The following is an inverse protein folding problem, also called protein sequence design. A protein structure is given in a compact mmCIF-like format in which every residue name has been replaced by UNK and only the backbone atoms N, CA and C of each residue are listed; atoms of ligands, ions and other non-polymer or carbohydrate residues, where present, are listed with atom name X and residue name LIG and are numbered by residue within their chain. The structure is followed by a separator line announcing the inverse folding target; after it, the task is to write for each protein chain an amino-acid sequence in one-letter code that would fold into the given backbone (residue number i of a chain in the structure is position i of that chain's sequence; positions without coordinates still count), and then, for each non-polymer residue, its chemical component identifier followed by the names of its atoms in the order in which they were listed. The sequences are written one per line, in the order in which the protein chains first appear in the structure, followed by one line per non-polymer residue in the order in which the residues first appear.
data_IF_093474903701
#
_entry.id   IF_093474903701
#
_cell.length_a   1.000
_cell.length_b   1.000
_cell.length_c   1.000
_cell.angle_alpha   90.00
_cell.angle_beta   90.00
_cell.angle_gamma   90.00
#
_symmetry.space_group_name_H-M   'P 1'
#
loop_
_entity.id
_entity.type
_entity.pdbx_description
1 polymer ?
2 non-polymer ?
3 non-polymer ?
4 non-polymer ?
5 non-polymer ?
6 water ?
#
# COMPACT_ATOMS: atom_id res chain seq x y z
N UNK A 3 -18.29 6.04 11.45
CA UNK A 3 -18.00 7.36 10.83
C UNK A 3 -19.14 8.31 11.16
N UNK A 4 -18.94 9.18 12.15
CA UNK A 4 -19.77 10.38 12.26
C UNK A 4 -19.42 11.38 11.15
N UNK A 5 -20.35 12.27 10.81
CA UNK A 5 -19.97 13.46 10.08
C UNK A 5 -18.92 14.23 10.89
N UNK A 6 -17.74 14.44 10.29
CA UNK A 6 -16.73 15.36 10.78
C UNK A 6 -16.78 16.70 10.03
N UNK A 7 -16.64 17.83 10.74
CA UNK A 7 -16.73 19.11 10.05
C UNK A 7 -15.50 19.42 9.20
N UNK A 8 -15.71 19.94 7.97
CA UNK A 8 -14.59 20.33 7.12
C UNK A 8 -13.66 21.35 7.79
N UNK A 9 -12.41 21.37 7.33
CA UNK A 9 -11.44 22.34 7.82
C UNK A 9 -11.27 23.37 6.70
N UNK A 10 -11.55 24.64 7.00
CA UNK A 10 -11.89 25.57 5.90
C UNK A 10 -10.87 26.68 5.69
N UNK A 11 -10.45 27.33 6.78
CA UNK A 11 -9.85 28.65 6.62
C UNK A 11 -8.41 28.66 7.09
N UNK A 12 -7.79 27.48 7.03
CA UNK A 12 -6.37 27.38 7.32
C UNK A 12 -5.82 26.23 6.48
N UNK A 13 -4.51 26.08 6.46
CA UNK A 13 -3.95 24.87 5.87
C UNK A 13 -4.25 23.69 6.80
N UNK A 14 -4.38 22.50 6.20
CA UNK A 14 -4.32 21.26 6.99
C UNK A 14 -2.93 21.03 7.61
N UNK A 15 -2.91 20.60 8.87
CA UNK A 15 -1.68 20.43 9.59
C UNK A 15 -1.31 18.95 9.68
N UNK A 16 -0.06 18.65 9.32
CA UNK A 16 0.48 17.27 9.38
C UNK A 16 1.58 17.13 10.42
N UNK A 17 1.66 15.97 11.09
CA UNK A 17 2.86 15.63 11.85
C UNK A 17 3.35 14.31 11.27
N UNK A 18 4.66 14.07 11.36
CA UNK A 18 5.18 12.83 10.79
C UNK A 18 6.12 12.10 11.75
N UNK A 19 6.00 10.77 11.82
CA UNK A 19 6.90 10.01 12.66
C UNK A 19 7.64 8.96 11.84
N UNK A 20 8.95 8.95 12.00
CA UNK A 20 9.82 8.09 11.16
C UNK A 20 10.48 8.77 9.98
N UNK A 21 11.61 9.39 10.27
CA UNK A 21 12.19 10.29 9.30
C UNK A 21 13.23 9.51 8.50
N UNK A 22 12.79 8.46 7.80
CA UNK A 22 13.69 7.69 6.94
C UNK A 22 13.51 7.87 5.45
N UNK A 23 13.71 6.79 4.71
CA UNK A 23 13.68 6.79 3.27
C UNK A 23 12.39 7.31 2.66
N UNK A 24 11.22 6.73 2.98
CA UNK A 24 10.04 7.21 2.23
C UNK A 24 9.55 8.54 2.81
N UNK A 25 9.98 8.89 4.01
CA UNK A 25 9.57 10.21 4.50
C UNK A 25 10.04 11.27 3.49
N UNK A 26 11.16 11.03 2.81
CA UNK A 26 11.53 11.96 1.73
C UNK A 26 10.40 12.24 0.72
N UNK A 27 9.68 11.20 0.30
CA UNK A 27 8.60 11.37 -0.65
C UNK A 27 7.39 12.11 -0.06
N UNK A 28 7.17 11.97 1.24
CA UNK A 28 6.11 12.68 1.92
C UNK A 28 6.51 14.15 2.06
N UNK A 29 7.77 14.40 2.44
CA UNK A 29 8.24 15.82 2.46
C UNK A 29 8.01 16.49 1.10
N UNK A 30 8.47 15.86 0.02
CA UNK A 30 8.26 16.39 -1.33
C UNK A 30 6.80 16.64 -1.62
N UNK A 31 5.95 15.67 -1.26
CA UNK A 31 4.53 15.80 -1.51
C UNK A 31 3.94 17.00 -0.79
N UNK A 32 4.35 17.17 0.45
CA UNK A 32 3.84 18.24 1.30
C UNK A 32 4.36 19.59 0.81
N UNK A 33 5.62 19.61 0.39
CA UNK A 33 6.19 20.82 -0.25
C UNK A 33 5.38 21.26 -1.46
N UNK A 34 5.05 20.32 -2.33
CA UNK A 34 4.13 20.60 -3.42
C UNK A 34 2.81 21.20 -2.96
N UNK A 35 2.25 20.70 -1.87
CA UNK A 35 0.88 21.09 -1.53
C UNK A 35 0.97 22.21 -0.49
N UNK A 36 2.07 22.99 -0.53
CA UNK A 36 2.33 23.94 0.56
C UNK A 36 1.26 25.04 0.78
N UNK A 37 0.42 25.33 -0.22
CA UNK A 37 -0.65 26.30 -0.03
C UNK A 37 -1.85 25.77 0.74
N UNK A 38 -2.03 24.44 0.76
CA UNK A 38 -3.19 23.79 1.39
C UNK A 38 -2.78 23.08 2.67
N UNK A 39 -1.47 22.84 2.82
CA UNK A 39 -0.99 21.93 3.86
C UNK A 39 0.35 22.38 4.40
N UNK A 40 0.58 22.13 5.69
CA UNK A 40 1.91 22.28 6.24
C UNK A 40 2.29 21.15 7.20
N UNK A 41 3.59 20.87 7.22
CA UNK A 41 4.17 19.90 8.14
C UNK A 41 4.76 20.64 9.33
N UNK A 42 4.17 20.46 10.51
CA UNK A 42 4.51 21.26 11.68
C UNK A 42 5.32 20.53 12.74
N UNK A 43 5.39 19.20 12.67
CA UNK A 43 6.09 18.46 13.71
C UNK A 43 6.62 17.15 13.10
N UNK A 44 7.85 16.79 13.45
CA UNK A 44 8.46 15.55 12.95
C UNK A 44 9.07 14.82 14.14
N UNK A 45 9.14 13.48 14.02
CA UNK A 45 9.60 12.68 15.13
C UNK A 45 10.48 11.54 14.61
N UNK A 46 11.61 11.34 15.27
CA UNK A 46 12.48 10.18 15.02
C UNK A 46 13.31 9.83 16.24
N UNK A 47 13.46 8.53 16.54
CA UNK A 47 14.25 8.17 17.71
C UNK A 47 15.76 8.27 17.42
N UNK A 48 16.14 8.48 16.17
CA UNK A 48 17.55 8.65 15.80
C UNK A 48 17.83 10.16 15.63
N UNK A 49 18.62 10.75 16.54
CA UNK A 49 18.92 12.19 16.48
C UNK A 49 19.35 12.75 15.12
N UNK A 50 20.24 12.08 14.41
CA UNK A 50 20.63 12.55 13.09
C UNK A 50 19.52 12.55 12.06
N UNK A 51 18.71 11.49 12.02
CA UNK A 51 17.68 11.45 11.00
C UNK A 51 16.69 12.60 11.27
N UNK A 52 16.41 12.80 12.55
CA UNK A 52 15.51 13.85 12.98
C UNK A 52 16.08 15.23 12.67
N UNK A 53 17.38 15.40 12.92
CA UNK A 53 18.06 16.64 12.56
C UNK A 53 17.90 16.96 11.08
N UNK A 54 18.13 15.99 10.20
CA UNK A 54 18.03 16.25 8.78
C UNK A 54 16.62 16.68 8.40
N UNK A 55 15.61 16.02 8.99
CA UNK A 55 14.22 16.32 8.65
C UNK A 55 13.84 17.74 9.13
N UNK A 56 14.22 18.06 10.36
CA UNK A 56 13.88 19.38 10.90
C UNK A 56 14.52 20.51 10.07
N UNK A 57 15.77 20.30 9.66
CA UNK A 57 16.45 21.31 8.87
C UNK A 57 15.86 21.41 7.46
N UNK A 58 15.46 20.29 6.87
CA UNK A 58 14.81 20.35 5.56
C UNK A 58 13.42 21.00 5.58
N UNK A 59 12.63 20.72 6.60
CA UNK A 59 11.17 20.98 6.50
C UNK A 59 10.78 22.17 7.36
N UNK A 60 11.61 22.53 8.33
CA UNK A 60 11.30 23.62 9.25
C UNK A 60 10.38 23.23 10.41
N UNK A 61 9.85 22.01 10.38
CA UNK A 61 8.96 21.52 11.42
C UNK A 61 9.68 21.45 12.75
N UNK A 62 8.96 21.50 13.87
CA UNK A 62 9.55 21.16 15.16
C UNK A 62 9.88 19.69 15.25
N UNK A 63 10.93 19.38 16.02
CA UNK A 63 11.42 18.01 16.18
C UNK A 63 11.05 17.38 17.50
N UNK A 64 10.85 16.06 17.54
CA UNK A 64 10.59 15.38 18.80
C UNK A 64 11.28 14.03 18.82
N UNK A 65 11.67 13.58 20.01
CA UNK A 65 12.44 12.37 20.18
C UNK A 65 11.58 11.13 20.45
N UNK A 66 10.33 11.32 20.83
CA UNK A 66 9.40 10.20 20.95
C UNK A 66 8.03 10.57 20.37
N UNK A 67 7.28 9.57 19.90
CA UNK A 67 5.94 9.80 19.42
C UNK A 67 5.03 10.31 20.54
N UNK A 68 5.17 9.73 21.71
CA UNK A 68 4.30 10.07 22.83
C UNK A 68 4.42 11.56 23.20
N UNK A 69 5.64 12.08 23.18
CA UNK A 69 5.85 13.53 23.32
C UNK A 69 5.25 14.35 22.18
N UNK A 70 5.54 13.99 20.93
CA UNK A 70 4.98 14.74 19.81
C UNK A 70 3.46 14.81 19.93
N UNK A 71 2.81 13.72 20.40
CA UNK A 71 1.35 13.68 20.44
C UNK A 71 0.81 14.59 21.53
N UNK A 72 1.56 14.70 22.62
CA UNK A 72 1.25 15.66 23.68
C UNK A 72 1.36 17.14 23.24
N UNK A 73 2.07 17.42 22.15
CA UNK A 73 2.34 18.80 21.78
C UNK A 73 1.66 19.27 20.50
N UNK A 74 1.58 18.40 19.50
CA UNK A 74 1.21 18.84 18.17
C UNK A 74 -0.27 19.17 18.07
N UNK A 75 -0.63 20.15 17.27
CA UNK A 75 -2.05 20.28 16.93
C UNK A 75 -2.23 19.92 15.46
N UNK A 76 -1.50 18.89 15.03
CA UNK A 76 -1.69 18.42 13.67
C UNK A 76 -3.09 17.87 13.55
N UNK A 77 -3.65 17.92 12.34
CA UNK A 77 -4.92 17.26 12.01
C UNK A 77 -4.65 15.76 11.79
N UNK A 78 -3.56 15.46 11.08
CA UNK A 78 -3.19 14.09 10.69
C UNK A 78 -1.76 13.77 11.11
N UNK A 79 -1.53 12.55 11.61
CA UNK A 79 -0.20 12.08 12.03
C UNK A 79 0.18 11.01 11.01
N UNK A 80 1.33 11.17 10.38
CA UNK A 80 1.73 10.32 9.25
C UNK A 80 2.72 9.30 9.84
N UNK A 81 2.52 8.01 9.54
CA UNK A 81 3.39 6.97 10.09
C UNK A 81 4.31 6.42 8.99
N UNK A 82 5.60 6.78 9.04
CA UNK A 82 6.57 6.35 8.06
C UNK A 82 7.73 5.61 8.80
N UNK A 83 7.34 4.91 9.86
CA UNK A 83 8.17 4.01 10.66
C UNK A 83 8.19 2.59 10.10
N UNK A 84 9.07 1.76 10.65
CA UNK A 84 8.97 0.33 10.30
C UNK A 84 7.54 -0.22 10.36
N UNK A 85 7.19 -1.10 9.41
CA UNK A 85 5.81 -1.49 9.19
C UNK A 85 5.17 -2.08 10.43
N UNK A 86 5.89 -2.93 11.16
CA UNK A 86 5.37 -3.61 12.35
C UNK A 86 5.08 -2.69 13.53
N UNK A 87 5.56 -1.43 13.43
CA UNK A 87 5.19 -0.43 14.42
C UNK A 87 3.93 0.37 14.08
N UNK A 88 3.45 0.28 12.85
CA UNK A 88 2.29 1.11 12.47
C UNK A 88 1.10 0.86 13.40
N UNK A 89 0.78 -0.42 13.70
CA UNK A 89 -0.44 -0.61 14.51
C UNK A 89 -0.40 0.05 15.88
N UNK A 90 0.64 -0.20 16.68
CA UNK A 90 0.68 0.39 18.02
C UNK A 90 0.69 1.91 17.88
N UNK A 91 1.48 2.43 16.93
CA UNK A 91 1.50 3.91 16.77
C UNK A 91 0.15 4.46 16.32
N UNK A 92 -0.49 3.83 15.34
CA UNK A 92 -1.81 4.29 14.89
C UNK A 92 -2.80 4.32 16.05
N UNK A 93 -2.87 3.23 16.80
CA UNK A 93 -3.81 3.15 17.92
C UNK A 93 -3.54 4.27 18.95
N UNK A 94 -2.27 4.54 19.24
CA UNK A 94 -1.93 5.64 20.16
C UNK A 94 -2.39 7.00 19.60
N UNK A 95 -2.11 7.26 18.32
CA UNK A 95 -2.64 8.46 17.62
C UNK A 95 -4.16 8.56 17.72
N UNK A 96 -4.87 7.48 17.38
CA UNK A 96 -6.30 7.52 17.44
C UNK A 96 -6.80 7.83 18.84
N UNK A 97 -6.21 7.15 19.83
CA UNK A 97 -6.64 7.33 21.21
C UNK A 97 -6.32 8.73 21.74
N UNK A 98 -5.38 9.43 21.12
CA UNK A 98 -5.06 10.82 21.49
C UNK A 98 -5.86 11.82 20.66
N UNK A 99 -6.76 11.35 19.82
CA UNK A 99 -7.59 12.27 19.05
C UNK A 99 -7.14 12.72 17.68
N UNK A 100 -6.25 11.97 17.00
CA UNK A 100 -5.76 12.35 15.68
C UNK A 100 -6.23 11.40 14.58
N UNK A 101 -6.55 11.95 13.42
CA UNK A 101 -6.52 11.20 12.16
C UNK A 101 -5.12 10.69 11.87
N UNK A 102 -5.07 9.50 11.27
CA UNK A 102 -3.78 8.82 11.04
C UNK A 102 -3.66 8.54 9.55
N UNK A 103 -2.47 8.72 8.99
CA UNK A 103 -2.20 8.24 7.65
C UNK A 103 -1.04 7.26 7.81
N UNK A 104 -1.26 5.97 7.56
CA UNK A 104 -0.15 5.02 7.77
C UNK A 104 0.42 4.63 6.42
N UNK A 105 1.75 4.55 6.34
CA UNK A 105 2.36 3.91 5.20
C UNK A 105 1.93 2.43 5.13
N UNK A 106 2.07 1.86 3.95
CA UNK A 106 1.78 0.43 3.73
C UNK A 106 2.99 -0.36 4.21
N UNK A 107 2.80 -1.65 4.49
CA UNK A 107 1.44 -2.14 4.74
C UNK A 107 0.99 -1.65 6.11
N UNK A 108 -0.33 -1.64 6.33
CA UNK A 108 -0.85 -1.09 7.56
C UNK A 108 -0.42 -1.84 8.80
N UNK A 109 -0.23 -3.16 8.66
CA UNK A 109 0.22 -4.00 9.77
C UNK A 109 0.96 -5.20 9.19
N UNK A 110 1.59 -5.97 10.07
CA UNK A 110 2.30 -7.19 9.62
C UNK A 110 1.57 -8.44 10.14
N UNK A 111 0.59 -8.23 10.99
CA UNK A 111 -0.20 -9.31 11.64
C UNK A 111 -1.66 -8.95 11.60
N UNK A 112 -2.51 -9.96 11.40
CA UNK A 112 -3.90 -9.69 11.16
C UNK A 112 -4.61 -8.97 12.32
N UNK A 113 -4.47 -9.50 13.53
CA UNK A 113 -5.23 -8.87 14.63
C UNK A 113 -4.74 -7.43 14.84
N UNK A 114 -3.46 -7.15 14.55
CA UNK A 114 -2.96 -5.75 14.72
C UNK A 114 -3.70 -4.83 13.70
N UNK A 115 -3.91 -5.27 12.48
CA UNK A 115 -4.65 -4.47 11.49
C UNK A 115 -6.06 -4.21 11.99
N UNK A 116 -6.74 -5.28 12.42
CA UNK A 116 -8.08 -5.16 12.96
C UNK A 116 -8.14 -4.13 14.09
N UNK A 117 -7.17 -4.18 15.00
CA UNK A 117 -7.19 -3.33 16.20
C UNK A 117 -6.97 -1.88 15.77
N UNK A 118 -6.17 -1.61 14.75
CA UNK A 118 -5.98 -0.20 14.39
C UNK A 118 -7.26 0.39 13.76
N UNK A 119 -8.02 -0.41 13.00
CA UNK A 119 -9.31 -0.02 12.46
C UNK A 119 -10.34 0.22 13.58
N UNK A 120 -10.39 -0.70 14.54
CA UNK A 120 -11.33 -0.61 15.68
C UNK A 120 -11.05 0.68 16.47
N UNK A 121 -9.78 1.05 16.63
CA UNK A 121 -9.39 2.21 17.47
C UNK A 121 -9.78 3.48 16.75
N UNK A 122 -9.55 3.54 15.44
CA UNK A 122 -9.95 4.69 14.65
C UNK A 122 -11.47 4.78 14.61
N UNK A 123 -12.17 3.66 14.44
CA UNK A 123 -13.63 3.67 14.52
C UNK A 123 -14.07 4.29 15.84
N UNK A 124 -13.51 3.85 16.96
CA UNK A 124 -14.00 4.27 18.25
C UNK A 124 -13.68 5.75 18.48
N UNK A 125 -12.59 6.23 17.91
CA UNK A 125 -12.23 7.64 18.07
C UNK A 125 -13.03 8.54 17.12
N UNK A 126 -13.71 7.97 16.13
CA UNK A 126 -14.36 8.72 15.08
C UNK A 126 -13.34 9.61 14.39
N UNK A 127 -12.21 8.99 14.03
CA UNK A 127 -11.17 9.68 13.27
C UNK A 127 -10.81 8.82 12.09
N UNK A 128 -10.32 9.45 11.04
CA UNK A 128 -9.91 8.73 9.83
C UNK A 128 -8.63 7.92 10.05
N UNK A 129 -8.55 6.82 9.33
CA UNK A 129 -7.30 6.08 9.16
C UNK A 129 -7.13 5.96 7.63
N UNK A 130 -6.15 6.66 7.08
CA UNK A 130 -5.80 6.56 5.66
C UNK A 130 -4.63 5.59 5.54
N UNK A 131 -4.63 4.77 4.49
CA UNK A 131 -3.50 3.85 4.23
C UNK A 131 -2.99 4.25 2.88
N UNK A 132 -1.68 4.41 2.78
CA UNK A 132 -1.06 4.86 1.55
C UNK A 132 -0.96 3.77 0.51
N UNK A 133 -1.79 3.84 -0.50
CA UNK A 133 -1.71 2.99 -1.70
C UNK A 133 -1.59 3.91 -2.93
N UNK A 134 -0.40 4.44 -3.11
CA UNK A 134 -0.21 5.53 -4.06
C UNK A 134 -0.15 5.05 -5.51
N UNK A 135 0.04 3.75 -5.73
CA UNK A 135 0.13 3.21 -7.10
C UNK A 135 -1.18 3.10 -7.87
N UNK A 136 -2.31 3.05 -7.15
CA UNK A 136 -3.62 2.85 -7.72
C UNK A 136 -3.92 3.95 -8.74
N UNK A 137 -3.39 5.13 -8.51
CA UNK A 137 -3.69 6.23 -9.46
C UNK A 137 -2.72 6.29 -10.63
N UNK A 138 -1.81 5.33 -10.75
CA UNK A 138 -1.01 5.25 -11.96
C UNK A 138 -1.90 5.15 -13.19
N UNK A 139 -1.50 5.78 -14.29
CA UNK A 139 -2.33 5.79 -15.47
C UNK A 139 -2.71 4.44 -16.05
N UNK A 140 -1.75 3.51 -16.13
CA UNK A 140 -2.06 2.17 -16.59
C UNK A 140 -3.10 1.46 -15.73
N UNK A 141 -2.93 1.59 -14.41
CA UNK A 141 -3.77 0.90 -13.41
C UNK A 141 -5.15 1.54 -13.36
N UNK A 142 -5.23 2.86 -13.57
CA UNK A 142 -6.52 3.51 -13.78
C UNK A 142 -7.30 3.06 -15.01
N UNK A 143 -6.63 2.91 -16.15
CA UNK A 143 -7.35 2.37 -17.30
C UNK A 143 -7.88 0.96 -17.06
N UNK A 144 -7.03 0.09 -16.53
CA UNK A 144 -7.45 -1.25 -16.12
C UNK A 144 -8.66 -1.15 -15.21
N UNK A 145 -8.57 -0.31 -14.17
CA UNK A 145 -9.72 -0.22 -13.27
C UNK A 145 -10.99 0.23 -14.00
N UNK A 146 -10.84 1.22 -14.87
CA UNK A 146 -11.97 1.66 -15.68
C UNK A 146 -12.54 0.55 -16.56
N UNK A 147 -11.66 -0.23 -17.19
CA UNK A 147 -12.15 -1.34 -18.00
C UNK A 147 -12.95 -2.32 -17.15
N UNK A 148 -12.47 -2.58 -15.94
CA UNK A 148 -13.16 -3.47 -15.01
C UNK A 148 -14.52 -2.89 -14.63
N UNK A 149 -14.55 -1.64 -14.18
CA UNK A 149 -15.83 -0.98 -13.83
C UNK A 149 -16.86 -1.00 -14.97
N UNK A 150 -16.41 -0.88 -16.21
CA UNK A 150 -17.32 -0.94 -17.35
C UNK A 150 -17.71 -2.36 -17.75
N UNK A 151 -17.16 -3.38 -17.09
CA UNK A 151 -17.37 -4.78 -17.47
C UNK A 151 -16.88 -5.13 -18.87
N UNK A 152 -15.79 -4.54 -19.31
CA UNK A 152 -15.32 -4.77 -20.66
C UNK A 152 -14.86 -6.23 -20.89
N UNK A 153 -14.47 -6.92 -19.81
CA UNK A 153 -13.96 -8.28 -20.01
C UNK A 153 -15.09 -9.32 -20.05
N UNK A 154 -16.30 -8.94 -19.64
CA UNK A 154 -17.31 -9.92 -19.29
C UNK A 154 -16.73 -10.78 -18.16
N UNK A 155 -17.07 -12.06 -18.14
CA UNK A 155 -16.63 -12.97 -17.06
C UNK A 155 -15.11 -13.07 -17.09
N UNK A 156 -14.44 -12.90 -15.95
CA UNK A 156 -12.99 -13.09 -15.87
C UNK A 156 -12.67 -14.57 -15.65
N UNK A 157 -11.65 -15.02 -16.37
CA UNK A 157 -11.28 -16.43 -16.34
C UNK A 157 -9.91 -16.66 -15.72
N UNK A 158 -8.91 -15.86 -16.06
CA UNK A 158 -7.53 -16.14 -15.77
C UNK A 158 -6.74 -14.86 -15.55
N UNK A 159 -5.94 -14.85 -14.48
CA UNK A 159 -5.14 -13.70 -14.07
C UNK A 159 -3.72 -14.17 -13.73
N UNK A 160 -2.69 -13.47 -14.21
CA UNK A 160 -1.32 -13.74 -13.78
C UNK A 160 -0.62 -12.46 -13.42
N UNK A 161 -0.07 -12.39 -12.22
CA UNK A 161 0.75 -11.24 -11.80
C UNK A 161 2.20 -11.73 -11.60
N UNK A 162 3.21 -11.04 -12.13
CA UNK A 162 4.62 -11.38 -11.91
C UNK A 162 5.34 -10.17 -11.38
N UNK A 163 6.09 -10.36 -10.33
CA UNK A 163 7.00 -9.31 -9.81
C UNK A 163 8.36 -9.98 -9.71
N UNK A 164 9.18 -9.71 -10.74
CA UNK A 164 10.51 -10.34 -10.83
C UNK A 164 11.53 -9.21 -10.65
N UNK A 165 11.92 -8.99 -9.40
CA UNK A 165 12.72 -7.83 -9.02
C UNK A 165 14.02 -8.27 -8.35
N UNK A 166 14.80 -7.27 -7.91
CA UNK A 166 16.09 -7.60 -7.36
C UNK A 166 16.38 -6.82 -6.12
N UNK A 167 16.70 -7.50 -5.00
CA UNK A 167 17.07 -6.84 -3.74
C UNK A 167 18.26 -7.60 -3.22
N UNK A 168 19.43 -6.91 -3.12
CA UNK A 168 20.63 -7.62 -2.68
C UNK A 168 20.66 -7.66 -1.16
N UNK A 169 21.56 -8.45 -0.57
CA UNK A 169 21.66 -8.48 0.89
C UNK A 169 21.76 -7.09 1.53
N UNK A 170 22.48 -6.17 0.89
CA UNK A 170 22.76 -4.88 1.52
C UNK A 170 21.45 -4.08 1.72
N UNK A 171 20.43 -4.35 0.89
CA UNK A 171 19.11 -3.75 1.08
C UNK A 171 18.51 -4.13 2.43
N UNK A 172 18.48 -5.42 2.74
CA UNK A 172 17.96 -5.90 4.02
C UNK A 172 18.84 -5.51 5.20
N UNK A 173 20.15 -5.40 5.00
CA UNK A 173 21.04 -5.15 6.13
C UNK A 173 21.01 -3.66 6.51
N UNK A 174 20.39 -2.85 5.67
CA UNK A 174 20.35 -1.39 5.91
C UNK A 174 19.78 -1.04 7.28
N UNK A 175 18.85 -1.85 7.78
CA UNK A 175 18.30 -1.63 9.14
C UNK A 175 17.74 -2.91 9.76
N UNK A 176 17.75 -2.98 11.09
CA UNK A 176 17.51 -4.21 11.83
C UNK A 176 16.09 -4.71 11.56
N UNK A 177 15.16 -3.79 11.39
CA UNK A 177 13.75 -4.14 11.20
C UNK A 177 13.54 -4.87 9.90
N UNK A 178 14.39 -4.65 8.89
CA UNK A 178 14.09 -5.13 7.54
C UNK A 178 14.34 -6.64 7.51
N UNK A 179 13.44 -7.33 6.80
CA UNK A 179 13.61 -8.77 6.60
C UNK A 179 13.10 -9.61 7.74
N UNK A 180 12.33 -9.04 8.66
CA UNK A 180 11.84 -9.71 9.86
C UNK A 180 10.32 -9.90 9.75
N UNK A 181 9.79 -11.00 10.28
CA UNK A 181 8.33 -11.16 10.19
C UNK A 181 7.61 -10.02 10.98
N UNK A 182 8.19 -9.71 12.15
CA UNK A 182 7.44 -8.88 13.11
C UNK A 182 7.34 -7.47 12.55
N UNK A 183 8.41 -7.00 11.91
CA UNK A 183 8.44 -5.58 11.48
C UNK A 183 8.30 -5.31 10.00
N UNK A 184 8.53 -6.33 9.17
CA UNK A 184 8.58 -6.14 7.73
C UNK A 184 7.66 -7.06 6.92
N UNK A 185 7.83 -8.36 7.09
CA UNK A 185 7.31 -9.28 6.05
C UNK A 185 8.27 -9.37 4.90
N UNK A 186 7.97 -10.21 3.90
CA UNK A 186 8.95 -10.46 2.82
C UNK A 186 8.44 -10.01 1.47
N UNK A 187 8.88 -10.73 0.44
CA UNK A 187 8.62 -10.35 -0.95
C UNK A 187 7.16 -9.99 -1.22
N UNK A 188 6.22 -10.71 -0.59
CA UNK A 188 4.80 -10.37 -0.79
C UNK A 188 4.33 -9.17 0.03
N UNK A 189 4.63 -9.13 1.32
CA UNK A 189 4.06 -8.10 2.21
C UNK A 189 4.77 -6.74 2.08
N UNK A 190 6.07 -6.80 1.81
CA UNK A 190 6.80 -5.54 1.55
C UNK A 190 6.88 -5.29 0.05
N UNK A 191 7.77 -5.98 -0.65
CA UNK A 191 8.19 -5.46 -1.97
C UNK A 191 7.09 -5.43 -3.01
N UNK A 192 6.33 -6.51 -3.08
CA UNK A 192 5.27 -6.60 -4.07
C UNK A 192 3.87 -6.23 -3.56
N UNK A 193 3.75 -5.55 -2.42
CA UNK A 193 2.45 -5.33 -1.83
C UNK A 193 1.50 -4.52 -2.72
N UNK A 194 2.04 -3.64 -3.56
CA UNK A 194 1.18 -2.85 -4.46
C UNK A 194 0.59 -3.72 -5.57
N UNK A 195 1.17 -4.90 -5.78
CA UNK A 195 0.66 -5.85 -6.76
C UNK A 195 -0.32 -6.82 -6.10
N UNK A 196 -0.05 -7.23 -4.86
CA UNK A 196 -1.04 -7.99 -4.10
C UNK A 196 -2.34 -7.19 -4.06
N UNK A 197 -2.19 -5.87 -3.90
CA UNK A 197 -3.34 -4.99 -3.83
C UNK A 197 -4.25 -5.16 -5.04
N UNK A 198 -3.67 -5.44 -6.21
CA UNK A 198 -4.51 -5.51 -7.41
C UNK A 198 -5.51 -6.67 -7.40
N UNK A 199 -5.18 -7.71 -6.61
CA UNK A 199 -6.00 -8.91 -6.66
C UNK A 199 -7.46 -8.65 -6.27
N UNK A 200 -7.70 -8.05 -5.12
CA UNK A 200 -9.04 -7.69 -4.74
C UNK A 200 -9.51 -6.39 -5.46
N UNK A 201 -8.61 -5.41 -5.61
CA UNK A 201 -9.05 -4.07 -6.11
C UNK A 201 -9.44 -4.18 -7.56
N UNK A 202 -8.67 -4.89 -8.40
CA UNK A 202 -9.06 -4.97 -9.81
C UNK A 202 -9.96 -6.15 -10.03
N UNK A 203 -9.62 -7.34 -9.51
CA UNK A 203 -10.36 -8.51 -9.96
C UNK A 203 -11.59 -8.85 -9.14
N UNK A 204 -11.58 -8.52 -7.85
CA UNK A 204 -12.77 -8.72 -7.04
C UNK A 204 -12.53 -9.66 -5.85
N UNK A 205 -13.60 -10.04 -5.16
CA UNK A 205 -13.43 -10.80 -3.92
C UNK A 205 -12.77 -12.15 -4.18
N UNK A 206 -11.77 -12.47 -3.35
CA UNK A 206 -11.03 -13.73 -3.43
C UNK A 206 -11.72 -14.74 -2.50
N UNK A 207 -11.83 -15.97 -2.97
CA UNK A 207 -12.39 -17.07 -2.20
C UNK A 207 -11.32 -17.78 -1.39
N UNK A 208 -10.17 -18.09 -2.02
CA UNK A 208 -9.13 -18.85 -1.27
C UNK A 208 -7.80 -18.69 -2.01
N UNK A 209 -6.73 -19.02 -1.28
CA UNK A 209 -5.40 -19.04 -1.89
C UNK A 209 -4.68 -20.32 -1.48
N UNK A 210 -3.65 -20.67 -2.28
CA UNK A 210 -2.72 -21.75 -1.93
C UNK A 210 -1.31 -21.25 -2.26
N UNK A 211 -0.41 -21.20 -1.30
CA UNK A 211 0.86 -20.49 -1.48
C UNK A 211 2.07 -21.34 -1.13
N UNK A 212 3.21 -21.05 -1.78
CA UNK A 212 4.51 -21.54 -1.34
C UNK A 212 5.39 -20.28 -1.23
N UNK A 213 6.17 -20.24 -0.14
CA UNK A 213 7.22 -19.22 -0.11
C UNK A 213 8.51 -19.81 0.44
N UNK A 214 9.63 -19.11 0.20
CA UNK A 214 10.90 -19.68 0.58
C UNK A 214 11.89 -18.54 0.73
N UNK A 215 12.97 -18.82 1.47
CA UNK A 215 14.11 -17.88 1.47
C UNK A 215 15.18 -18.65 0.73
N UNK A 216 15.33 -18.41 -0.55
CA UNK A 216 16.26 -19.20 -1.37
C UNK A 216 17.69 -18.69 -1.41
N UNK A 217 17.88 -17.43 -1.01
CA UNK A 217 19.26 -16.90 -1.09
C UNK A 217 19.59 -15.89 -0.04
N UNK A 218 18.66 -15.03 0.34
CA UNK A 218 19.04 -13.96 1.28
C UNK A 218 19.14 -14.44 2.72
N UNK A 219 19.94 -13.74 3.51
CA UNK A 219 20.09 -14.03 4.92
C UNK A 219 19.12 -13.19 5.74
N UNK A 220 17.87 -13.64 5.75
CA UNK A 220 16.74 -12.97 6.37
C UNK A 220 15.77 -14.08 6.77
N UNK A 221 14.80 -13.77 7.58
CA UNK A 221 13.87 -14.84 7.99
C UNK A 221 12.60 -14.85 7.15
N UNK A 222 12.27 -13.75 6.46
CA UNK A 222 11.14 -13.69 5.54
C UNK A 222 11.44 -14.21 4.13
N UNK A 223 10.41 -14.45 3.32
CA UNK A 223 10.62 -14.97 1.98
C UNK A 223 11.27 -13.98 1.05
N UNK A 224 12.20 -14.49 0.23
CA UNK A 224 12.64 -13.75 -0.94
C UNK A 224 11.99 -14.16 -2.23
N UNK A 225 11.17 -15.23 -2.18
CA UNK A 225 10.60 -15.85 -3.38
C UNK A 225 9.26 -16.48 -2.99
N UNK A 226 8.27 -16.41 -3.87
CA UNK A 226 6.98 -17.03 -3.53
C UNK A 226 6.09 -17.16 -4.73
N UNK A 227 5.09 -18.03 -4.63
CA UNK A 227 4.08 -18.15 -5.65
C UNK A 227 2.75 -18.46 -4.96
N UNK A 228 1.68 -17.86 -5.48
CA UNK A 228 0.38 -18.10 -4.87
C UNK A 228 -0.61 -18.43 -5.97
N UNK A 229 -1.37 -19.52 -5.80
CA UNK A 229 -2.53 -19.91 -6.62
C UNK A 229 -3.75 -19.20 -5.99
N UNK A 230 -4.57 -18.52 -6.80
CA UNK A 230 -5.71 -17.77 -6.29
C UNK A 230 -7.01 -18.21 -6.97
N UNK A 231 -8.09 -18.34 -6.18
CA UNK A 231 -9.42 -18.62 -6.67
C UNK A 231 -10.33 -17.49 -6.27
N UNK A 232 -11.00 -16.84 -7.23
CA UNK A 232 -11.94 -15.76 -6.94
C UNK A 232 -13.34 -16.33 -6.76
N UNK A 233 -14.19 -15.62 -5.97
CA UNK A 233 -15.55 -16.05 -5.75
C UNK A 233 -16.34 -16.12 -7.06
N UNK A 234 -15.91 -15.35 -8.07
CA UNK A 234 -16.53 -15.46 -9.40
C UNK A 234 -16.18 -16.75 -10.17
N UNK A 235 -15.21 -17.51 -9.66
CA UNK A 235 -14.72 -18.73 -10.34
C UNK A 235 -13.40 -18.45 -11.02
N UNK A 236 -13.08 -17.18 -11.24
CA UNK A 236 -11.78 -16.85 -11.94
C UNK A 236 -10.61 -17.47 -11.19
N UNK A 237 -9.58 -17.91 -11.93
CA UNK A 237 -8.38 -18.47 -11.28
C UNK A 237 -7.16 -17.69 -11.68
N UNK A 238 -6.09 -17.78 -10.90
CA UNK A 238 -4.88 -17.08 -11.31
C UNK A 238 -3.72 -17.41 -10.41
N UNK A 239 -2.57 -16.81 -10.72
CA UNK A 239 -1.39 -16.94 -9.87
C UNK A 239 -0.65 -15.61 -9.76
N UNK A 240 0.04 -15.42 -8.64
CA UNK A 240 1.01 -14.34 -8.50
C UNK A 240 2.36 -14.91 -8.12
N UNK A 241 3.39 -14.51 -8.87
CA UNK A 241 4.74 -15.07 -8.71
C UNK A 241 5.65 -13.92 -8.36
N UNK A 242 6.45 -14.05 -7.31
CA UNK A 242 7.35 -12.97 -6.93
C UNK A 242 8.74 -13.50 -6.61
N UNK A 243 9.80 -12.79 -7.02
CA UNK A 243 11.09 -13.07 -6.41
C UNK A 243 11.87 -11.78 -6.35
N UNK A 244 12.69 -11.64 -5.32
CA UNK A 244 13.66 -10.51 -5.20
C UNK A 244 15.04 -10.98 -5.63
N UNK A 245 15.13 -12.12 -6.29
CA UNK A 245 16.46 -12.71 -6.57
C UNK A 245 16.76 -12.64 -8.06
N UNK A 246 16.14 -11.71 -8.80
CA UNK A 246 16.23 -11.75 -10.26
C UNK A 246 17.63 -11.28 -10.73
N UNK A 247 18.16 -12.04 -11.67
CA UNK A 247 19.49 -11.71 -12.27
C UNK A 247 19.31 -10.82 -13.47
N UNK A 248 19.98 -9.66 -13.46
CA UNK A 248 20.83 -9.07 -12.43
C UNK A 248 20.22 -7.79 -11.87
N UNK A 249 19.05 -7.41 -12.37
CA UNK A 249 18.29 -6.25 -11.88
C UNK A 249 16.79 -6.45 -12.14
N UNK A 250 15.96 -5.50 -11.73
CA UNK A 250 14.52 -5.62 -11.90
C UNK A 250 14.17 -5.95 -13.34
N UNK A 251 13.31 -6.95 -13.52
CA UNK A 251 12.95 -7.40 -14.85
C UNK A 251 11.49 -7.13 -15.22
N UNK A 252 10.57 -7.39 -14.31
CA UNK A 252 9.15 -7.43 -14.71
C UNK A 252 8.22 -7.14 -13.53
N UNK A 253 7.24 -6.27 -13.77
CA UNK A 253 6.11 -6.02 -12.87
C UNK A 253 4.94 -6.04 -13.81
N UNK A 254 4.16 -7.13 -13.84
CA UNK A 254 3.13 -7.27 -14.87
C UNK A 254 1.85 -7.87 -14.35
N UNK A 255 0.79 -7.62 -15.08
CA UNK A 255 -0.47 -8.32 -14.87
C UNK A 255 -1.10 -8.65 -16.19
N UNK A 256 -1.63 -9.86 -16.27
CA UNK A 256 -2.34 -10.30 -17.46
C UNK A 256 -3.75 -10.67 -17.02
N UNK A 257 -4.77 -10.16 -17.70
CA UNK A 257 -6.16 -10.47 -17.36
C UNK A 257 -6.89 -10.96 -18.57
N UNK A 258 -7.48 -12.15 -18.50
CA UNK A 258 -8.21 -12.81 -19.57
C UNK A 258 -9.62 -13.06 -19.17
N UNK A 259 -10.57 -12.51 -19.95
CA UNK A 259 -11.96 -12.85 -19.77
C UNK A 259 -12.69 -13.18 -21.05
N UNK A 260 -14.00 -13.33 -20.92
CA UNK A 260 -14.87 -13.79 -22.02
C UNK A 260 -14.68 -12.91 -23.26
N UNK A 261 -14.60 -11.60 -23.01
CA UNK A 261 -14.60 -10.70 -24.15
C UNK A 261 -13.48 -9.68 -24.11
N UNK A 262 -12.35 -10.05 -23.52
CA UNK A 262 -11.23 -9.14 -23.43
C UNK A 262 -9.97 -9.81 -22.93
N UNK A 263 -8.81 -9.35 -23.40
CA UNK A 263 -7.51 -9.87 -22.98
C UNK A 263 -6.55 -8.70 -22.86
N UNK A 264 -5.93 -8.53 -21.69
CA UNK A 264 -5.02 -7.42 -21.48
C UNK A 264 -3.74 -7.88 -20.81
N UNK A 265 -2.62 -7.27 -21.18
CA UNK A 265 -1.41 -7.38 -20.43
C UNK A 265 -0.78 -6.02 -20.27
N UNK A 266 -0.48 -5.67 -19.03
CA UNK A 266 0.29 -4.47 -18.70
C UNK A 266 1.57 -4.94 -18.06
N UNK A 267 2.71 -4.62 -18.68
CA UNK A 267 3.98 -5.08 -18.17
C UNK A 267 5.03 -3.97 -18.06
N UNK A 268 6.26 -4.30 -18.42
CA UNK A 268 7.39 -3.44 -18.07
C UNK A 268 7.97 -3.83 -16.74
N UNK A 269 8.85 -3.00 -16.19
CA UNK A 269 9.47 -3.30 -14.89
C UNK A 269 8.50 -2.99 -13.75
N UNK A 270 7.44 -2.22 -14.04
CA UNK A 270 6.53 -1.71 -13.01
C UNK A 270 5.11 -1.40 -13.49
N UNK A 271 4.45 -2.38 -14.10
CA UNK A 271 3.12 -2.20 -14.68
C UNK A 271 2.94 -0.85 -15.36
N UNK A 272 3.93 -0.53 -16.16
CA UNK A 272 4.02 0.82 -16.75
C UNK A 272 3.88 0.83 -18.27
N UNK A 273 3.76 -0.35 -18.88
CA UNK A 273 3.63 -0.44 -20.34
C UNK A 273 2.46 -1.30 -20.75
N UNK A 274 1.47 -0.69 -21.39
CA UNK A 274 0.38 -1.48 -21.93
C UNK A 274 0.84 -2.24 -23.14
N UNK A 275 0.93 -3.57 -23.00
CA UNK A 275 1.54 -4.46 -24.00
C UNK A 275 0.51 -5.21 -24.83
N UNK A 276 -0.70 -5.39 -24.30
CA UNK A 276 -1.72 -6.13 -25.01
C UNK A 276 -3.04 -5.60 -24.53
N UNK A 277 -3.94 -5.24 -25.44
CA UNK A 277 -5.14 -4.51 -25.11
C UNK A 277 -6.26 -4.79 -26.11
N UNK A 278 -6.96 -5.90 -25.95
CA UNK A 278 -7.87 -6.39 -26.98
C UNK A 278 -9.27 -6.70 -26.42
N UNK A 279 -10.25 -5.91 -26.86
CA UNK A 279 -11.63 -6.06 -26.37
C UNK A 279 -12.62 -6.33 -27.50
N UNK A 280 -13.73 -6.98 -27.18
CA UNK A 280 -14.71 -7.36 -28.20
C UNK A 280 -15.40 -6.13 -28.77
N UNK A 281 -15.56 -5.08 -27.96
CA UNK A 281 -16.00 -3.77 -28.44
C UNK A 281 -15.18 -2.57 -27.98
N UNK A 282 -14.87 -1.66 -28.92
CA UNK A 282 -14.02 -0.50 -28.64
C UNK A 282 -14.70 0.39 -27.61
N UNK A 283 -13.94 1.30 -27.02
CA UNK A 283 -14.42 2.20 -25.96
C UNK A 283 -13.64 3.50 -26.08
N UNK A 284 -14.25 4.61 -25.68
CA UNK A 284 -13.58 5.92 -25.65
C UNK A 284 -12.20 5.82 -24.98
N UNK A 285 -12.14 5.08 -23.88
CA UNK A 285 -10.90 4.99 -23.09
C UNK A 285 -9.75 4.39 -23.91
N UNK A 286 -10.04 3.68 -24.99
CA UNK A 286 -8.98 3.08 -25.83
C UNK A 286 -8.01 4.03 -26.53
N UNK A 287 -8.38 5.31 -26.70
CA UNK A 287 -7.44 6.24 -27.32
C UNK A 287 -6.42 6.88 -26.38
N UNK A 288 -6.58 6.64 -25.09
CA UNK A 288 -5.62 7.10 -24.08
C UNK A 288 -4.42 6.15 -23.95
N UNK A 289 -4.43 5.06 -24.72
CA UNK A 289 -3.60 3.91 -24.41
C UNK A 289 -2.10 4.06 -24.62
N UNK A 290 -1.72 4.87 -25.61
CA UNK A 290 -0.30 5.19 -25.79
C UNK A 290 0.18 6.14 -24.68
N UNK A 291 -0.59 7.19 -24.43
CA UNK A 291 -0.33 8.16 -23.35
C UNK A 291 -0.32 7.56 -21.92
N UNK A 292 -1.28 6.70 -21.61
CA UNK A 292 -1.22 5.97 -20.34
C UNK A 292 0.18 5.38 -20.11
N UNK A 293 0.66 4.57 -21.05
CA UNK A 293 2.05 4.11 -20.98
C UNK A 293 2.99 5.32 -20.94
N UNK A 301 1.63 15.58 -9.23
CA UNK A 301 2.23 14.49 -10.01
C UNK A 301 1.52 13.14 -9.99
N UNK A 302 2.29 12.08 -9.80
CA UNK A 302 1.71 10.77 -9.51
C UNK A 302 2.32 10.34 -8.20
N UNK A 303 1.93 9.16 -7.71
CA UNK A 303 2.56 8.70 -6.51
C UNK A 303 2.08 9.53 -5.34
N UNK A 304 3.00 9.81 -4.44
CA UNK A 304 2.66 10.42 -3.15
C UNK A 304 1.96 11.78 -3.29
N UNK A 305 2.41 12.61 -4.24
CA UNK A 305 1.74 13.92 -4.33
C UNK A 305 0.24 13.85 -4.59
N UNK A 306 -0.18 13.00 -5.51
CA UNK A 306 -1.59 12.77 -5.82
C UNK A 306 -2.30 12.18 -4.61
N UNK A 307 -1.67 11.24 -3.92
CA UNK A 307 -2.27 10.66 -2.74
C UNK A 307 -2.60 11.76 -1.76
N UNK A 308 -1.67 12.69 -1.58
CA UNK A 308 -1.91 13.76 -0.66
C UNK A 308 -3.09 14.67 -1.08
N UNK A 309 -3.35 14.83 -2.37
CA UNK A 309 -4.49 15.67 -2.81
C UNK A 309 -5.79 15.04 -2.27
N UNK A 310 -5.97 13.71 -2.38
CA UNK A 310 -7.17 13.12 -1.80
C UNK A 310 -7.29 13.28 -0.27
N UNK A 311 -6.18 13.19 0.45
CA UNK A 311 -6.21 13.29 1.90
C UNK A 311 -6.59 14.73 2.28
N UNK A 312 -5.99 15.69 1.57
CA UNK A 312 -6.34 17.10 1.76
C UNK A 312 -7.80 17.37 1.44
N UNK A 313 -8.27 16.96 0.27
CA UNK A 313 -9.69 17.09 -0.06
C UNK A 313 -10.60 16.45 0.98
N UNK A 314 -10.22 15.28 1.50
CA UNK A 314 -11.08 14.67 2.50
C UNK A 314 -11.20 15.60 3.70
N UNK A 315 -10.09 16.16 4.15
CA UNK A 315 -10.07 16.99 5.35
C UNK A 315 -10.88 18.29 5.14
N UNK A 316 -11.02 18.66 3.87
CA UNK A 316 -11.73 19.89 3.50
C UNK A 316 -13.18 19.62 3.16
N UNK A 317 -13.63 18.39 3.36
CA UNK A 317 -15.01 18.01 3.06
C UNK A 317 -15.31 17.80 1.59
N UNK A 318 -14.26 17.81 0.74
CA UNK A 318 -14.44 17.80 -0.70
C UNK A 318 -14.44 16.40 -1.29
N UNK A 319 -13.97 15.45 -0.50
CA UNK A 319 -14.04 14.07 -0.97
C UNK A 319 -14.00 13.15 0.22
N UNK A 320 -14.00 11.86 -0.11
CA UNK A 320 -13.85 10.79 0.88
C UNK A 320 -12.55 10.02 0.60
N UNK A 321 -12.05 9.25 1.60
CA UNK A 321 -10.76 8.60 1.39
C UNK A 321 -10.79 7.62 0.22
N UNK A 322 -9.76 7.66 -0.61
CA UNK A 322 -9.66 6.64 -1.64
C UNK A 322 -9.28 5.32 -0.99
N UNK A 323 -8.48 5.40 0.04
CA UNK A 323 -8.05 4.14 0.67
C UNK A 323 -7.99 4.31 2.16
N UNK A 324 -9.06 3.96 2.87
CA UNK A 324 -9.05 4.02 4.32
C UNK A 324 -8.59 2.70 4.95
N UNK A 325 -8.56 2.63 6.27
CA UNK A 325 -8.08 1.42 6.96
C UNK A 325 -8.86 0.18 6.56
N UNK A 326 -10.17 0.30 6.44
CA UNK A 326 -10.98 -0.82 6.03
C UNK A 326 -10.65 -1.29 4.62
N UNK A 327 -10.33 -0.37 3.72
CA UNK A 327 -9.89 -0.74 2.37
C UNK A 327 -8.54 -1.44 2.48
N UNK A 328 -7.64 -0.95 3.35
CA UNK A 328 -6.32 -1.55 3.54
C UNK A 328 -6.46 -2.99 4.06
N UNK A 329 -7.50 -3.29 4.82
CA UNK A 329 -7.63 -4.66 5.37
C UNK A 329 -7.84 -5.64 4.24
N UNK A 330 -8.38 -5.22 3.09
CA UNK A 330 -8.66 -6.20 2.02
C UNK A 330 -7.37 -6.85 1.55
N UNK A 331 -6.33 -6.07 1.26
CA UNK A 331 -5.08 -6.70 0.81
C UNK A 331 -4.34 -7.30 2.00
N UNK A 332 -4.42 -6.71 3.19
CA UNK A 332 -3.75 -7.33 4.34
C UNK A 332 -4.33 -8.71 4.55
N UNK A 333 -5.65 -8.85 4.44
CA UNK A 333 -6.25 -10.19 4.72
C UNK A 333 -5.72 -11.20 3.70
N UNK A 334 -5.53 -10.79 2.44
CA UNK A 334 -4.93 -11.69 1.44
C UNK A 334 -3.50 -12.06 1.82
N UNK A 335 -2.68 -11.08 2.22
CA UNK A 335 -1.31 -11.35 2.57
C UNK A 335 -1.27 -12.36 3.70
N UNK A 336 -2.15 -12.15 4.70
CA UNK A 336 -2.12 -13.02 5.90
C UNK A 336 -2.63 -14.40 5.47
N UNK A 337 -3.60 -14.48 4.55
CA UNK A 337 -4.03 -15.82 4.10
C UNK A 337 -2.90 -16.53 3.32
N UNK A 338 -2.17 -15.77 2.49
CA UNK A 338 -1.04 -16.33 1.72
C UNK A 338 0.04 -16.81 2.72
N UNK A 339 0.34 -16.00 3.75
CA UNK A 339 1.35 -16.41 4.75
C UNK A 339 0.95 -17.63 5.58
N UNK A 340 -0.31 -17.69 5.98
CA UNK A 340 -0.80 -18.89 6.68
C UNK A 340 -0.73 -20.10 5.73
N UNK A 341 -1.14 -19.91 4.48
CA UNK A 341 -1.17 -21.05 3.54
C UNK A 341 0.25 -21.56 3.29
N UNK A 342 1.20 -20.65 3.07
CA UNK A 342 2.59 -21.06 2.83
C UNK A 342 3.18 -21.73 4.06
N UNK A 343 2.82 -21.25 5.25
CA UNK A 343 3.41 -21.80 6.46
C UNK A 343 2.90 -23.23 6.65
N UNK A 344 1.59 -23.45 6.51
CA UNK A 344 1.00 -24.71 6.89
C UNK A 344 0.84 -25.65 5.70
N UNK A 345 1.12 -25.19 4.48
CA UNK A 345 0.92 -26.08 3.30
C UNK A 345 -0.52 -26.47 3.06
N UNK A 346 -1.42 -25.51 3.21
CA UNK A 346 -2.85 -25.80 3.03
C UNK A 346 -3.57 -24.62 2.36
N UNK A 347 -4.67 -24.93 1.70
CA UNK A 347 -5.54 -23.90 1.12
C UNK A 347 -6.14 -23.12 2.26
N UNK A 348 -6.12 -21.78 2.12
CA UNK A 348 -6.72 -20.94 3.18
C UNK A 348 -7.83 -20.12 2.55
N UNK A 349 -9.03 -20.22 3.15
CA UNK A 349 -10.19 -19.54 2.57
C UNK A 349 -10.61 -18.31 3.37
N UNK A 350 -11.30 -17.40 2.66
CA UNK A 350 -11.68 -16.08 3.18
C UNK A 350 -13.21 -16.04 3.35
N UNK A 351 -13.71 -15.11 4.19
CA UNK A 351 -12.94 -14.20 5.04
C UNK A 351 -12.30 -14.96 6.19
N UNK A 352 -11.25 -14.37 6.75
CA UNK A 352 -10.55 -15.01 7.89
C UNK A 352 -11.39 -15.09 9.16
N UNK A 353 -12.28 -14.13 9.32
CA UNK A 353 -13.07 -14.09 10.55
C UNK A 353 -14.59 -14.14 10.36
N UNK A 354 -15.23 -15.00 11.15
CA UNK A 354 -16.65 -14.96 11.37
C UNK A 354 -16.89 -14.77 12.86
X LIG B 1 13.59 3.47 7.10
X LIG B 1 14.31 2.45 7.88
X LIG B 1 14.37 4.29 5.98
X LIG B 1 12.88 4.56 8.00
X LIG B 1 12.98 4.22 9.35
X LIG B 1 12.66 5.46 10.17
X LIG B 1 11.81 5.21 11.31
X LIG B 1 14.09 5.64 10.69
X LIG B 1 14.54 6.98 10.48
X LIG B 1 14.04 5.12 12.14
X LIG B 1 15.00 5.72 13.00
X LIG B 1 12.60 5.55 12.48
X LIG B 1 12.07 4.92 13.67
X LIG B 1 12.16 3.59 14.01
X LIG B 1 11.50 3.40 15.11
X LIG B 1 10.86 4.56 15.51
X LIG B 1 10.05 4.95 16.59
X LIG B 1 9.65 4.07 17.57
X LIG B 1 9.65 6.23 16.66
X LIG B 1 10.04 7.10 15.74
X LIG B 1 10.80 6.80 14.69
X LIG B 1 11.25 5.53 14.57
X LIG B 1 12.37 2.75 6.37
X LIG B 1 11.53 3.22 5.16
X LIG B 1 12.00 2.57 3.89
X LIG B 1 11.31 4.76 5.08
X LIG B 1 10.12 2.44 5.26
X LIG B 1 9.26 3.13 6.14
X LIG B 1 7.83 2.63 6.03
X LIG B 1 7.39 3.04 4.72
X LIG B 1 7.67 1.08 5.99
X LIG B 1 6.39 0.80 6.57
X LIG B 1 7.61 0.76 4.49
X LIG B 1 6.80 -0.38 4.22
X LIG B 1 6.89 2.01 3.89
X LIG B 1 7.23 2.23 2.50
X LIG B 1 6.26 2.42 1.62
X LIG B 1 6.51 2.58 0.26
X LIG B 1 5.41 2.82 -0.71
X LIG B 1 5.43 2.55 -1.90
X LIG B 1 4.25 3.40 -0.27
X LIG B 1 7.84 2.40 -0.17
X LIG B 1 8.83 2.31 0.78
X LIG B 1 8.51 2.21 2.12
X LIG C 1 17.16 -2.48 -6.23
X LIG C 1 18.11 -3.24 -6.76
X LIG C 1 19.08 -3.62 -6.05
X LIG C 1 18.09 -3.58 -8.05
X LIG C 1 17.09 -3.17 -8.84
X LIG C 1 17.15 -3.46 -10.07
X LIG C 1 16.07 -2.38 -8.31
X LIG C 1 16.14 -2.03 -6.97
X LIG C 1 13.44 1.05 -5.73
X LIG C 1 10.90 1.85 -4.82
X LIG C 1 11.76 -2.64 -1.91
X LIG C 1 11.50 -1.31 -0.18
X LIG C 1 9.57 -0.38 -4.41
X LIG C 1 13.15 0.62 -7.17
X LIG C 1 10.45 1.87 -6.26
X LIG C 1 17.22 -2.20 -4.78
X LIG C 1 8.07 -0.68 -4.18
X LIG C 1 7.24 0.32 -4.84
X LIG C 1 14.04 2.39 -5.42
X LIG C 1 11.10 3.10 -3.99
X LIG C 1 18.02 -0.95 -4.45
X LIG C 1 18.75 -1.28 -3.26
X LIG C 1 7.75 -0.70 -2.69
X LIG C 1 6.44 -1.31 -2.57
X LIG C 1 12.17 0.86 -4.77
X LIG C 1 9.81 0.97 -3.97
X LIG C 1 16.95 0.05 -4.06
X LIG C 1 17.43 0.98 -3.09
X LIG C 1 8.76 -1.56 -1.91
X LIG C 1 8.58 -1.46 -0.50
X LIG C 1 15.83 -0.80 -3.47
X LIG C 1 15.88 -1.93 -4.35
X LIG C 1 10.15 -0.96 -2.18
X LIG C 1 10.39 -1.20 -3.57
X LIG C 1 14.49 -0.12 -3.66
X LIG C 1 14.37 -0.09 -5.08
X LIG C 1 11.20 -1.66 -1.36
X LIG C 1 6.32 0.10 -5.79
X LIG C 1 5.94 -1.00 -6.19
X LIG C 1 5.70 1.34 -6.38
X LIG D 1 7.34 -7.38 -19.42
X LIG E 1 7.47 -20.74 3.19
#
# INVERSE_FOLDING_TARGET
GHMIVIPPITDRKIRFALVGCGRIANNHFGALEKHADRAELIDVCDIDPAALKAAVERTGARGHASLTDMLAQTDADIVILTTPSGLHPTQSIECSEAGFHVMTEKPMATRWEDGLEMVKAADKAKKHLFVVKQNRRNATLQLLKRAMQEKRFGRIYMVNVNVFWTRPQEYYDAAGWRGTWEFDGGAFMNQASHYVDLLDWLIGPVESVQAYTATLARNIEVEDTGTVSVKWRSGALGSMNVTMLTYPKNLEGSITILGEKGSVRVGGVAVNEIQHWEFSEPHAMDEEIKDASYATTSVYGFGHPLYYDNVIKTMRGEATPETDGREGLKSLELLIAMYLSARDGRRVSLPLDY
NAI PA O1A O2A O5B C5B C4B O4B C3B O3B C2B O2B C1B N9A C8A N7A C5A C6A N6A N1A C2A N3A C4A O3 PN O1N O2N O5D C5D C4D O4D C3D O3D C2D O2D C1D N1N C2N C3N C7N O7N N7N C4N C5N C6N
HP7 N1 C2 O2 N3 C4 O4 C5 C6 PA PB O'P O'Q C1' O1A O1B C1C C2' N2' O2A O2B C2C O2C C3' O3' O3A O3B C3C O3C C4' O4' C4C O4C C5' O5' C5C O5C C6' C7' O7' C8'
CL CL
NA NA
#
